data_IF_740225587668
#
_entry.id   IF_740225587668
#
_cell.length_a   1.000
_cell.length_b   1.000
_cell.length_c   1.000
_cell.angle_alpha   90.00
_cell.angle_beta   90.00
_cell.angle_gamma   90.00
#
_symmetry.space_group_name_H-M   'P 1'
#
loop_
_entity.id
_entity.type
_entity.pdbx_description
1 polymer ?
#
# COMPACT_ATOMS: atom_id res chain seq x y z
N UNK A 1 -26.44 3.49 5.63
CA UNK A 1 -25.76 3.19 7.02
C UNK A 1 -24.60 1.33 6.79
N UNK A 2 -23.65 1.48 7.30
CA UNK A 2 -23.35 0.49 7.14
C UNK A 2 -22.93 -0.66 7.91
N UNK A 3 -22.77 -1.88 7.50
CA UNK A 3 -23.37 -3.03 8.06
C UNK A 3 -21.76 -4.01 8.84
N UNK A 4 -21.34 -4.39 9.70
CA UNK A 4 -20.06 -4.68 9.90
C UNK A 4 -20.94 -6.42 10.64
N UNK A 5 -20.64 -7.26 9.63
CA UNK A 5 -20.43 -9.22 9.90
C UNK A 5 -19.82 -9.82 10.33
N UNK A 6 -19.09 -10.73 11.70
CA UNK A 6 -17.81 -10.92 12.40
C UNK A 6 -18.06 -12.29 12.02
N UNK A 7 -17.44 -13.15 11.30
CA UNK A 7 -17.55 -14.55 11.60
C UNK A 7 -16.82 -15.14 12.44
N UNK A 8 -17.64 -16.28 12.41
CA UNK A 8 -17.20 -17.63 13.97
C UNK A 8 -15.22 -17.15 13.95
N UNK A 9 -14.66 -17.52 12.92
CA UNK A 9 -13.18 -17.64 12.33
C UNK A 9 -12.16 -16.05 12.66
N UNK A 10 -13.13 -15.11 12.85
CA UNK A 10 -12.72 -13.81 12.73
C UNK A 10 -12.40 -12.89 11.71
N UNK A 11 -13.29 -13.53 10.38
CA UNK A 11 -13.21 -12.94 9.22
C UNK A 11 -14.02 -11.93 9.17
N UNK A 12 -14.36 -10.13 8.47
CA UNK A 12 -14.97 -9.47 8.60
C UNK A 12 -15.75 -9.25 7.76
N UNK A 13 -17.20 -8.96 6.95
CA UNK A 13 -17.61 -8.62 6.36
C UNK A 13 -18.14 -6.76 6.44
N UNK A 14 -18.05 -6.28 5.73
CA UNK A 14 -18.25 -4.65 5.98
C UNK A 14 -19.02 -4.25 4.67
N UNK A 15 -20.23 -4.04 4.85
CA UNK A 15 -21.29 -3.45 3.76
C UNK A 15 -22.12 -2.03 4.09
N UNK A 16 -21.89 -1.34 2.35
CA UNK A 16 -22.48 -0.50 2.33
C UNK A 16 -23.58 -0.07 1.47
N UNK A 17 -24.75 -0.47 1.49
CA UNK A 17 -25.70 -0.32 0.56
C UNK A 17 -26.05 1.09 0.36
N UNK A 18 -25.76 1.83 -0.92
CA UNK A 18 -25.60 3.02 -1.52
C UNK A 18 -27.02 2.81 -2.38
N UNK A 19 -28.28 3.70 -1.86
CA UNK A 19 -29.29 4.13 -2.83
C UNK A 19 -28.98 4.77 -4.36
N UNK A 20 -29.72 4.23 -5.40
CA UNK A 20 -29.84 5.36 -6.52
C UNK A 20 -28.82 4.84 -7.83
N UNK A 21 -27.40 4.39 -7.38
CA UNK A 21 -26.33 4.07 -7.97
C UNK A 21 -26.73 2.47 -8.75
N UNK A 22 -26.01 2.06 -9.69
CA UNK A 22 -25.82 0.75 -10.33
C UNK A 22 -24.58 -0.03 -10.34
N UNK A 23 -23.69 0.34 -9.36
CA UNK A 23 -22.42 0.30 -9.36
C UNK A 23 -22.27 -0.55 -8.16
N UNK A 24 -21.06 -1.25 -8.08
CA UNK A 24 -21.06 -1.64 -6.87
C UNK A 24 -19.10 -1.64 -6.89
N UNK A 25 -18.85 -1.75 -5.79
CA UNK A 25 -17.32 -2.43 -5.01
C UNK A 25 -17.26 -2.94 -4.26
N UNK A 26 -16.51 -4.21 -4.55
CA UNK A 26 -16.02 -5.52 -3.62
C UNK A 26 -14.81 -5.34 -3.92
N UNK A 27 -13.75 -5.41 -2.29
CA UNK A 27 -12.60 -5.25 -2.09
C UNK A 27 -12.33 -6.64 -0.72
N UNK A 28 -11.50 -7.61 -1.10
CA UNK A 28 -10.86 -8.07 0.02
C UNK A 28 -9.64 -7.31 0.49
N UNK A 29 -9.23 -7.26 1.76
CA UNK A 29 -8.11 -6.15 2.63
C UNK A 29 -7.82 -7.90 3.55
N UNK A 30 -6.54 -8.15 3.10
CA UNK A 30 -5.49 -8.69 3.78
C UNK A 30 -4.97 -7.97 4.65
N UNK A 31 -4.84 -8.53 5.76
CA UNK A 31 -3.90 -7.37 6.69
C UNK A 31 -2.29 -8.22 6.79
N UNK A 32 -1.66 -8.48 5.99
CA UNK A 32 -0.84 -8.97 5.15
C UNK A 32 0.14 -8.43 4.13
N UNK A 33 0.75 -7.81 4.13
CA UNK A 33 1.67 -7.09 3.60
C UNK A 33 3.19 -6.77 3.81
N UNK A 34 4.33 -6.37 3.01
CA UNK A 34 5.63 -6.59 2.63
C UNK A 34 6.33 -6.38 4.31
N UNK A 35 5.90 -5.86 5.19
CA UNK A 35 6.21 -5.94 6.32
C UNK A 35 6.28 -7.36 7.32
N UNK A 36 5.19 -8.16 6.52
CA UNK A 36 4.81 -9.40 7.42
C UNK A 36 6.05 -10.67 7.19
N UNK A 37 6.54 -10.17 5.83
CA UNK A 37 7.81 -11.24 5.64
C UNK A 37 9.02 -11.54 6.48
N UNK A 38 9.38 -12.63 6.45
CA UNK A 38 10.50 -12.51 7.12
C UNK A 38 11.41 -12.06 6.32
N UNK A 39 13.04 -11.59 6.89
CA UNK A 39 14.00 -11.22 5.79
C UNK A 39 14.15 -11.83 4.26
N UNK A 40 13.95 -13.17 4.47
CA UNK A 40 14.54 -14.04 3.24
C UNK A 40 13.38 -14.63 2.61
N UNK A 41 12.25 -13.87 2.96
CA UNK A 41 10.89 -13.84 2.09
C UNK A 41 10.33 -12.23 2.06
N UNK A 42 11.51 -11.82 2.17
CA UNK A 42 11.12 -9.71 1.14
C UNK A 42 10.75 -9.86 -0.03
N UNK A 43 9.73 -9.13 -0.60
CA UNK A 43 8.74 -9.15 -1.88
C UNK A 43 8.01 -10.47 -1.89
N UNK A 44 7.67 -11.60 -0.92
CA UNK A 44 6.76 -12.54 -1.06
C UNK A 44 5.20 -12.03 -1.18
N UNK A 45 4.39 -11.10 -0.32
CA UNK A 45 3.13 -10.28 -0.22
C UNK A 45 3.26 -9.89 -2.00
N UNK A 46 4.15 -8.92 -2.62
CA UNK A 46 3.98 -8.82 -3.75
C UNK A 46 4.06 -9.59 -4.86
N UNK A 47 5.07 -10.75 -4.05
CA UNK A 47 5.14 -11.85 -5.61
C UNK A 47 3.36 -12.63 -5.29
N UNK A 48 3.11 -12.96 -4.33
CA UNK A 48 1.76 -13.58 -4.11
C UNK A 48 0.59 -12.49 -4.71
N UNK A 49 0.47 -11.30 -5.22
CA UNK A 49 -0.17 -10.40 -6.04
C UNK A 49 -0.02 -10.92 -7.18
N UNK A 50 0.90 -10.56 -7.95
CA UNK A 50 1.50 -11.20 -9.16
C UNK A 50 0.93 -12.48 -9.72
N UNK A 51 1.22 -13.64 -8.99
CA UNK A 51 0.82 -14.90 -8.91
C UNK A 51 -0.74 -14.62 -9.11
N UNK A 52 -1.45 -14.17 -8.37
CA UNK A 52 -3.30 -14.68 -8.37
C UNK A 52 -3.48 -14.24 -9.73
N UNK A 53 -2.90 -13.07 -10.49
CA UNK A 53 -3.67 -12.98 -12.02
C UNK A 53 -3.15 -14.24 -12.79
N UNK A 54 -2.30 -15.15 -12.71
CA UNK A 54 -1.65 -15.97 -13.28
C UNK A 54 -2.60 -17.42 -13.17
N UNK A 55 -3.45 -17.55 -12.72
CA UNK A 55 -4.47 -18.70 -13.24
C UNK A 55 -4.80 -19.22 -11.78
N UNK A 56 -6.28 -20.40 -11.54
CA UNK A 56 -6.49 -20.40 -9.95
C UNK A 56 -7.03 -22.05 -10.92
N UNK A 57 -7.27 -22.86 -10.07
CA UNK A 57 -8.17 -24.15 -9.98
C UNK A 57 -8.91 -24.18 -10.76
N UNK A 58 -9.87 -23.19 -11.30
CA UNK A 58 -10.58 -23.08 -12.09
C UNK A 58 -10.40 -22.43 -13.54
N UNK A 59 -9.61 -21.27 -13.54
CA UNK A 59 -9.49 -20.27 -14.79
C UNK A 59 -7.82 -20.42 -14.70
N UNK A 60 -7.57 -20.29 -16.31
CA UNK A 60 -5.97 -19.64 -16.49
C UNK A 60 -6.68 -18.04 -16.22
N UNK A 61 -4.98 -18.16 -16.56
CA UNK A 61 -4.60 -16.76 -16.65
C UNK A 61 -5.30 -15.83 -18.18
N UNK A 62 -5.20 -16.34 -19.08
CA UNK A 62 -6.10 -15.93 -20.07
C UNK A 62 -8.18 -15.82 -19.92
N UNK A 63 -8.29 -16.75 -18.90
CA UNK A 63 -9.54 -17.21 -18.99
C UNK A 63 -10.27 -15.71 -18.05
N UNK A 64 -8.85 -15.77 -16.73
CA UNK A 64 -8.74 -14.52 -16.00
C UNK A 64 -9.14 -12.56 -16.55
N UNK A 65 -8.00 -12.76 -17.60
CA UNK A 65 -8.20 -11.71 -18.18
C UNK A 65 -9.78 -11.10 -19.21
N UNK A 66 -10.14 -12.18 -19.85
CA UNK A 66 -10.90 -12.42 -20.75
C UNK A 66 -12.71 -12.25 -19.65
N UNK A 67 -12.77 -12.38 -18.49
CA UNK A 67 -13.60 -12.61 -17.52
C UNK A 67 -13.41 -10.89 -17.08
N UNK A 68 -12.34 -10.38 -16.76
CA UNK A 68 -12.16 -8.97 -16.30
C UNK A 68 -12.68 -8.00 -17.30
N UNK A 69 -12.15 -8.27 -18.81
CA UNK A 69 -12.70 -7.34 -19.92
C UNK A 69 -14.26 -7.73 -20.06
N UNK A 70 -14.64 -9.09 -19.51
CA UNK A 70 -16.27 -8.98 -19.89
C UNK A 70 -16.97 -8.23 -18.63
N UNK A 71 -16.38 -8.48 -17.73
CA UNK A 71 -17.32 -7.61 -16.40
C UNK A 71 -17.42 -6.16 -16.88
N UNK A 72 -16.53 -5.52 -17.61
CA UNK A 72 -16.67 -3.98 -18.45
C UNK A 72 -16.65 -2.88 -16.90
N UNK A 73 -15.32 -3.44 -15.88
CA UNK A 73 -15.45 -2.58 -14.53
C UNK A 73 -14.09 -2.98 -14.58
N UNK A 74 -13.54 -2.66 -13.50
CA UNK A 74 -12.26 -2.50 -12.78
C UNK A 74 -12.00 -3.68 -12.18
N UNK A 75 -10.78 -4.68 -12.36
CA UNK A 75 -10.71 -5.46 -11.16
C UNK A 75 -9.08 -5.64 -11.15
N UNK A 76 -8.28 -5.18 -9.83
CA UNK A 76 -7.09 -5.25 -9.59
C UNK A 76 -6.67 -5.21 -8.28
N UNK A 77 -5.26 -5.39 -7.91
CA UNK A 77 -4.60 -5.54 -6.68
C UNK A 77 -3.85 -4.53 -6.09
N UNK A 78 -3.33 -4.44 -5.14
CA UNK A 78 -2.71 -3.44 -4.54
C UNK A 78 -1.79 -4.35 -3.18
N UNK A 79 -0.39 -4.40 -3.06
CA UNK A 79 0.08 -4.87 -1.67
C UNK A 79 0.71 -2.93 -1.36
N UNK A 80 0.95 -3.25 -0.17
CA UNK A 80 1.58 -1.92 0.89
C UNK A 80 2.46 -2.49 1.92
N UNK A 81 2.91 -1.89 2.80
CA UNK A 81 3.69 -2.46 4.10
C UNK A 81 3.11 -3.45 4.65
N UNK A 82 1.63 -2.91 4.92
CA UNK A 82 0.80 -3.92 6.02
C UNK A 82 -0.51 -4.81 5.86
N UNK A 83 -0.76 -4.65 4.33
CA UNK A 83 -1.81 -4.74 3.73
C UNK A 83 -1.64 -5.24 2.22
N UNK A 84 -2.49 -6.40 1.75
CA UNK A 84 -2.61 -6.75 0.46
C UNK A 84 -4.31 -6.90 0.08
N UNK A 85 -4.40 -5.83 -0.64
CA UNK A 85 -6.22 -5.90 -1.41
C UNK A 85 -6.25 -6.26 -2.88
N UNK A 86 -7.13 -6.79 -2.70
CA UNK A 86 -8.06 -7.61 -4.22
C UNK A 86 -9.24 -6.93 -4.32
N UNK A 87 -9.38 -6.26 -5.43
CA UNK A 87 -10.98 -5.22 -5.45
C UNK A 87 -11.48 -5.48 -7.05
N UNK A 88 -12.94 -5.33 -6.96
CA UNK A 88 -13.53 -5.17 -8.33
C UNK A 88 -14.42 -4.00 -8.12
N UNK A 89 -14.47 -3.23 -9.51
CA UNK A 89 -15.27 -2.07 -9.25
C UNK A 89 -16.25 -2.03 -10.64
N UNK A 90 -17.25 -2.44 -10.16
CA UNK A 90 -18.34 -2.95 -11.58
C UNK A 90 -19.42 -2.45 -11.89
N UNK A 91 -20.17 -3.30 -12.57
CA UNK A 91 -22.35 -2.88 -12.51
C UNK A 91 -22.53 -3.98 -11.58
N UNK A 92 -23.71 -3.88 -10.93
CA UNK A 92 -24.49 -4.66 -9.74
C UNK A 92 -24.53 -5.93 -10.26
N UNK A 93 -24.88 -6.03 -11.68
CA UNK A 93 -25.37 -7.05 -12.64
C UNK A 93 -24.21 -8.57 -12.61
N UNK A 94 -22.82 -7.68 -12.34
CA UNK A 94 -21.47 -8.46 -12.52
C UNK A 94 -21.11 -8.63 -11.21
N UNK A 95 -21.41 -8.37 -10.25
CA UNK A 95 -21.22 -8.34 -9.01
C UNK A 95 -20.72 -9.81 -8.58
N UNK A 96 -21.40 -10.96 -8.96
CA UNK A 96 -21.47 -12.08 -8.48
C UNK A 96 -20.31 -12.81 -9.53
N UNK A 97 -20.03 -12.72 -10.50
CA UNK A 97 -18.86 -12.51 -11.29
C UNK A 97 -17.62 -12.27 -10.87
N UNK A 98 -17.61 -10.95 -10.53
CA UNK A 98 -16.51 -10.43 -9.97
C UNK A 98 -16.09 -10.79 -8.52
N UNK A 99 -17.37 -11.04 -7.55
CA UNK A 99 -17.13 -11.75 -6.21
C UNK A 99 -16.68 -13.20 -6.99
N UNK A 100 -16.71 -14.22 -7.65
CA UNK A 100 -15.86 -15.21 -7.52
C UNK A 100 -15.07 -15.36 -8.22
N UNK A 101 -14.20 -14.70 -9.07
CA UNK A 101 -13.18 -14.47 -9.64
C UNK A 101 -12.17 -14.14 -8.56
N UNK A 102 -12.65 -12.95 -7.79
CA UNK A 102 -11.61 -12.27 -6.63
C UNK A 102 -11.40 -13.47 -5.32
N UNK A 103 -12.49 -14.34 -4.77
CA UNK A 103 -12.16 -15.18 -4.55
C UNK A 103 -11.31 -16.31 -4.82
N UNK A 104 -11.73 -16.79 -6.10
CA UNK A 104 -10.63 -17.53 -6.89
C UNK A 104 -9.25 -17.04 -7.18
N UNK A 105 -8.85 -16.34 -7.42
CA UNK A 105 -7.42 -15.50 -6.74
C UNK A 105 -7.00 -15.54 -5.82
N UNK A 106 -7.41 -15.13 -4.65
CA UNK A 106 -7.42 -14.96 -3.32
C UNK A 106 -7.15 -16.26 -2.59
N UNK A 107 -7.64 -17.47 -3.06
CA UNK A 107 -8.14 -18.64 -2.00
C UNK A 107 -7.55 -19.90 -2.98
N UNK A 108 -7.24 -19.89 -4.31
CA UNK A 108 -7.43 -21.15 -4.98
C UNK A 108 -6.46 -20.60 -6.37
N UNK A 109 -5.25 -20.08 -6.18
CA UNK A 109 -4.45 -19.73 -6.98
C UNK A 109 -3.62 -20.73 -6.91
N UNK A 110 -2.70 -21.20 -7.95
CA UNK A 110 -2.17 -22.59 -8.51
C UNK A 110 -1.07 -22.11 -8.22
N UNK A 111 -0.11 -20.64 -8.26
CA UNK A 111 1.35 -20.80 -8.03
C UNK A 111 2.06 -21.71 -8.72
N UNK A 112 1.98 -21.65 -9.83
CA UNK A 112 2.57 -22.69 -10.71
C UNK A 112 4.13 -21.78 -11.07
N UNK A 113 5.17 -23.14 -10.88
CA UNK A 113 6.62 -23.46 -11.04
C UNK A 113 7.05 -22.58 -12.61
N UNK A 114 6.71 -22.26 -13.38
CA UNK A 114 6.38 -22.12 -14.60
C UNK A 114 6.35 -20.29 -14.84
N UNK A 115 5.06 -20.17 -14.27
CA UNK A 115 4.28 -19.07 -14.04
C UNK A 115 5.00 -18.01 -13.20
N UNK A 116 5.52 -18.77 -11.93
CA UNK A 116 6.27 -17.91 -10.91
C UNK A 116 7.90 -17.67 -11.02
N UNK A 117 8.44 -18.44 -12.33
CA UNK A 117 9.45 -17.94 -12.82
C UNK A 117 9.56 -17.31 -13.82
N UNK A 118 8.50 -16.63 -14.74
CA UNK A 118 8.21 -15.79 -15.33
C UNK A 118 7.61 -14.78 -14.88
N UNK A 119 6.88 -14.54 -13.93
CA UNK A 119 6.43 -13.43 -13.08
C UNK A 119 7.65 -13.11 -12.34
N UNK A 120 8.33 -13.19 -11.80
CA UNK A 120 10.13 -13.21 -11.04
C UNK A 120 10.74 -12.03 -12.29
N UNK A 121 10.96 -12.72 -13.29
CA UNK A 121 11.25 -11.61 -14.36
C UNK A 121 10.51 -10.07 -14.41
N UNK A 122 8.74 -10.51 -14.68
CA UNK A 122 8.25 -9.03 -14.48
C UNK A 122 8.56 -7.88 -13.54
N UNK A 123 8.95 -9.00 -12.44
CA UNK A 123 9.17 -7.76 -10.71
C UNK A 123 10.41 -7.68 -11.06
N UNK A 124 11.46 -8.02 -11.43
CA UNK A 124 13.24 -7.52 -11.30
C UNK A 124 12.72 -6.57 -12.58
N UNK A 125 12.18 -6.48 -13.76
CA UNK A 125 11.92 -4.90 -14.65
C UNK A 125 11.05 -4.22 -13.54
N UNK A 126 10.34 -4.43 -12.70
CA UNK A 126 9.62 -3.51 -12.10
C UNK A 126 10.17 -2.83 -10.73
N UNK A 127 11.54 -3.53 -10.08
CA UNK A 127 12.58 -2.86 -9.57
C UNK A 127 13.44 -2.18 -10.19
N UNK A 128 13.67 -2.39 -11.36
CA UNK A 128 14.49 -1.82 -12.55
C UNK A 128 13.61 -0.43 -12.65
N UNK A 129 12.76 0.03 -12.46
CA UNK A 129 11.92 1.20 -13.10
C UNK A 129 11.64 1.70 -11.82
N UNK A 130 11.12 0.99 -10.41
CA UNK A 130 12.01 2.01 -8.77
C UNK A 130 12.61 2.55 -8.89
N UNK A 131 14.07 1.77 -9.25
CA UNK A 131 15.47 2.34 -9.30
C UNK A 131 16.14 3.59 -10.17
N UNK A 132 14.67 3.66 -11.13
CA UNK A 132 15.24 4.81 -12.16
C UNK A 132 13.93 6.11 -12.08
N UNK A 133 12.84 5.92 -10.92
CA UNK A 133 12.18 6.92 -10.70
C UNK A 133 12.98 7.74 -9.25
N UNK A 134 13.60 8.57 -8.98
CA UNK A 134 14.49 9.52 -8.17
C UNK A 134 13.41 9.54 -7.11
N UNK A 135 12.17 10.09 -7.20
CA UNK A 135 11.36 10.28 -5.86
C UNK A 135 10.96 8.96 -5.25
N UNK A 136 10.63 7.92 -6.09
CA UNK A 136 10.25 6.23 -5.06
C UNK A 136 11.39 6.11 -4.42
N UNK A 137 12.60 6.19 -4.98
CA UNK A 137 14.00 5.43 -4.82
C UNK A 137 14.44 6.70 -3.13
N UNK A 138 13.89 7.89 -3.27
CA UNK A 138 14.31 8.66 -2.30
C UNK A 138 13.23 8.00 -1.11
N UNK A 139 11.96 7.86 -1.11
CA UNK A 139 11.49 7.33 -0.22
C UNK A 139 11.49 6.15 0.12
N UNK A 140 11.64 5.09 -0.75
CA UNK A 140 12.20 4.01 0.18
C UNK A 140 13.15 3.84 0.45
N UNK A 141 14.44 4.44 0.38
CA UNK A 141 15.08 4.76 0.97
C UNK A 141 15.66 5.18 2.22
N UNK A 142 14.23 6.05 2.50
CA UNK A 142 14.23 6.82 3.53
C UNK A 142 13.85 6.01 4.51
N UNK A 143 12.42 5.00 4.05
CA UNK A 143 11.95 3.98 4.72
C UNK A 143 13.28 2.90 5.24
N UNK A 144 14.14 2.60 4.75
CA UNK A 144 15.33 1.43 4.60
C UNK A 144 16.43 2.31 5.97
N UNK A 145 16.32 3.48 5.79
CA UNK A 145 17.02 4.21 6.59
C UNK A 145 16.46 4.43 7.84
N UNK A 146 15.57 4.88 8.57
CA UNK A 146 14.89 5.08 10.06
C UNK A 146 14.55 3.96 10.16
N UNK A 147 13.77 3.00 10.10
CA UNK A 147 13.40 1.68 9.80
C UNK A 147 14.52 0.35 9.80
N UNK A 148 15.70 1.16 9.73
CA UNK A 148 16.70 0.00 9.85
C UNK A 148 16.56 -0.98 10.92
N UNK A 149 16.38 -2.32 10.03
CA UNK A 149 16.58 -3.59 11.48
C UNK A 149 15.06 -4.02 11.52
N UNK A 150 14.24 -3.14 11.12
CA UNK A 150 12.73 -3.88 11.16
C UNK A 150 12.45 -3.83 9.98
N UNK A 151 11.24 -5.40 9.92
CA UNK A 151 10.41 -5.46 8.70
C UNK A 151 9.86 -4.14 7.96
N UNK A 152 9.02 -3.01 8.40
CA UNK A 152 8.99 -2.20 7.95
C UNK A 152 9.63 -1.15 6.95
N UNK A 153 11.19 -1.28 7.46
CA UNK A 153 12.15 -0.93 6.41
C UNK A 153 12.27 -1.42 5.11
N UNK A 154 11.51 -2.78 4.90
CA UNK A 154 12.52 -3.43 3.60
C UNK A 154 10.94 -2.61 2.59
N UNK A 155 11.41 -3.10 1.20
CA UNK A 155 11.20 -2.61 -0.09
C UNK A 155 9.73 -3.67 -0.04
N UNK A 156 8.74 -3.14 -0.69
CA UNK A 156 8.11 -4.23 -1.02
C UNK A 156 8.03 -4.86 -2.13
N UNK A 157 8.52 -4.43 -3.03
CA UNK A 157 9.23 -5.32 -4.59
C UNK A 157 9.80 -6.77 -3.86
N UNK A 158 10.90 -6.50 -2.88
CA UNK A 158 11.42 -7.45 -2.67
C UNK A 158 12.89 -6.86 -2.96
N UNK A 159 14.14 -7.85 -2.90
CA UNK A 159 15.18 -7.97 -3.68
C UNK A 159 15.55 -8.95 -4.71
N UNK A 160 16.15 -8.85 -5.69
CA UNK A 160 15.83 -9.80 -6.46
C UNK A 160 17.14 -11.05 -5.68
N UNK A 161 18.22 -11.17 -4.86
CA UNK A 161 18.50 -12.09 -3.67
C UNK A 161 17.63 -12.76 -3.22
N UNK A 162 16.39 -12.27 -2.52
CA UNK A 162 15.63 -12.98 -2.21
C UNK A 162 14.25 -13.74 -3.05
N UNK A 163 13.89 -12.90 -4.34
CA UNK A 163 12.80 -13.46 -5.25
C UNK A 163 13.84 -14.62 -5.50
N UNK A 164 15.13 -14.61 -6.57
CA UNK A 164 15.61 -15.64 -6.89
C UNK A 164 15.43 -17.11 -6.00
N UNK A 165 15.13 -16.71 -4.58
CA UNK A 165 15.06 -18.17 -3.51
C UNK A 165 13.84 -18.39 -3.68
N UNK A 166 12.17 -17.91 -4.65
CA UNK A 166 11.15 -17.93 -3.60
C UNK A 166 10.62 -19.21 -5.15
N UNK A 167 10.20 -20.16 -4.94
CA UNK A 167 9.08 -21.25 -5.94
C UNK A 167 8.05 -20.73 -5.35
N UNK A 168 7.20 -21.17 -6.30
CA UNK A 168 5.52 -21.69 -6.32
C UNK A 168 5.35 -22.13 -5.35
N UNK A 169 5.43 -22.99 -4.53
CA UNK A 169 5.39 -23.92 -2.85
C UNK A 169 5.64 -23.30 -1.95
N UNK A 170 6.75 -22.24 -2.53
CA UNK A 170 6.97 -20.88 -0.64
C UNK A 170 6.10 -20.18 -0.88
N UNK A 171 5.58 -19.32 -2.03
CA UNK A 171 4.71 -18.83 -1.52
C UNK A 171 2.92 -19.24 -1.44
N UNK A 172 2.82 -19.85 -1.77
CA UNK A 172 1.58 -21.01 -1.51
C UNK A 172 1.70 -21.20 0.44
N UNK A 173 3.29 -21.66 0.67
CA UNK A 173 3.06 -21.50 2.02
C UNK A 173 2.96 -20.21 2.45
N UNK A 174 3.56 -19.38 2.12
CA UNK A 174 4.00 -18.17 2.70
C UNK A 174 1.83 -17.33 3.00
N UNK A 175 1.38 -17.70 1.90
CA UNK A 175 0.12 -16.67 1.82
C UNK A 175 -0.97 -18.06 2.78
N UNK A 176 -0.89 -18.81 2.98
CA UNK A 176 -0.98 -19.95 3.75
C UNK A 176 -1.58 -19.57 5.00
N UNK A 177 -0.15 -19.28 5.95
CA UNK A 177 0.22 -18.74 6.96
C UNK A 177 -0.15 -17.05 7.41
N UNK A 178 -0.13 -16.50 6.42
CA UNK A 178 -0.77 -14.89 6.25
C UNK A 178 -2.34 -14.48 6.24
N UNK A 179 -2.28 -15.55 5.20
CA UNK A 179 -4.15 -14.88 5.03
C UNK A 179 -4.87 -15.54 5.32
N UNK A 180 -4.98 -15.54 6.70
CA UNK A 180 -6.01 -16.18 7.87
C UNK A 180 -7.14 -15.65 8.18
N UNK A 181 -8.32 -15.99 8.13
CA UNK A 181 -9.58 -15.22 8.42
C UNK A 181 -9.77 -14.23 9.18
N UNK A 182 -8.83 -14.33 10.44
CA UNK A 182 -8.86 -12.74 11.07
C UNK A 182 -7.84 -11.66 10.61
N UNK A 183 -7.35 -11.70 9.87
CA UNK A 183 -6.67 -11.13 9.11
C UNK A 183 -7.58 -10.39 7.32
N UNK A 184 -8.65 -10.88 7.54
CA UNK A 184 -9.63 -10.99 6.29
C UNK A 184 -10.92 -9.99 6.29
N UNK A 185 -10.58 -8.66 5.63
CA UNK A 185 -11.98 -8.09 5.70
C UNK A 185 -12.26 -8.10 4.25
N UNK A 186 -13.90 -7.95 4.01
CA UNK A 186 -14.17 -8.28 2.76
C UNK A 186 -15.05 -6.87 2.75
N UNK A 187 -14.67 -6.19 1.75
CA UNK A 187 -15.67 -4.89 2.49
C UNK A 187 -17.01 -4.32 0.89
N UNK A 188 -17.91 -4.20 1.04
CA UNK A 188 -19.12 -4.26 -0.28
C UNK A 188 -19.71 -3.11 -0.08
N UNK A 189 -19.89 -2.34 -0.93
CA UNK A 189 -20.14 -0.80 -0.94
C UNK A 189 -21.37 -0.63 -2.45
N UNK A 190 -21.88 -0.44 -2.98
CA UNK A 190 -23.20 0.55 -3.75
C UNK A 190 -24.80 -0.42 -3.53
N UNK A 191 -24.31 -0.86 -4.96
CA UNK A 191 -25.91 -1.50 -5.08
C UNK A 191 -25.62 -2.96 -5.29
N UNK A 192 -26.30 -3.64 -4.51
CA UNK A 192 -26.24 -5.26 -4.31
C UNK A 192 -26.96 -5.98 -3.30
N UNK A 193 -27.27 -6.73 -3.46
CA UNK A 193 -28.54 -7.53 -2.62
C UNK A 193 -27.86 -8.81 -1.53
N UNK A 194 -28.49 -9.13 -0.38
CA UNK A 194 -28.19 -9.84 0.48
C UNK A 194 -27.71 -11.19 0.01
N UNK A 195 -27.84 -11.56 -1.32
CA UNK A 195 -27.42 -13.07 -1.77
C UNK A 195 -25.75 -12.84 -1.78
N UNK A 196 -25.59 -11.92 -2.31
CA UNK A 196 -24.13 -11.49 -2.28
C UNK A 196 -23.31 -11.43 -1.00
N UNK A 197 -23.74 -11.15 -0.27
CA UNK A 197 -23.35 -10.75 1.59
C UNK A 197 -23.04 -12.39 1.95
N UNK A 198 -24.67 -13.30 1.62
CA UNK A 198 -24.89 -14.62 1.97
C UNK A 198 -23.20 -15.31 1.46
N UNK A 199 -23.50 -15.09 0.40
CA UNK A 199 -21.99 -15.60 -0.81
C UNK A 199 -20.40 -15.44 -0.16
N UNK A 200 -20.34 -14.36 0.19
CA UNK A 200 -19.49 -13.90 0.67
C UNK A 200 -19.01 -14.44 2.59
N UNK A 201 -19.73 -14.50 3.38
CA UNK A 201 -20.35 -15.58 4.73
C UNK A 201 -20.36 -16.90 4.17
N UNK A 202 -20.20 -17.75 3.10
CA UNK A 202 -20.29 -19.08 2.80
C UNK A 202 -19.03 -19.03 2.77
N UNK A 203 -18.12 -18.41 1.95
CA UNK A 203 -17.02 -18.30 1.44
C UNK A 203 -15.90 -17.78 2.79
N UNK A 204 -16.00 -17.41 3.08
CA UNK A 204 -15.10 -16.80 4.37
C UNK A 204 -15.31 -17.74 5.66
N UNK A 205 -16.30 -17.77 5.70
CA UNK A 205 -16.73 -19.12 7.14
C UNK A 205 -15.83 -20.44 7.01
N UNK A 206 -15.90 -20.97 5.37
CA UNK A 206 -15.25 -22.05 5.03
C UNK A 206 -13.92 -22.29 5.38
N UNK A 207 -13.32 -21.07 5.43
CA UNK A 207 -11.95 -20.56 5.76
C UNK A 207 -11.64 -21.20 7.66
N UNK A 208 -10.52 -22.29 7.42
CA UNK A 208 -9.66 -22.66 8.65
C UNK A 208 -9.51 -21.49 9.64
N UNK A 209 -10.30 -21.65 10.78
CA UNK A 209 -9.51 -20.77 11.88
C UNK A 209 -7.81 -20.82 12.07
N UNK A 210 -7.36 -19.76 11.94
CA UNK A 210 -6.06 -19.99 12.41
C UNK A 210 -5.57 -18.47 13.16
N UNK A 211 -4.67 -18.38 14.29
CA UNK A 211 -3.50 -17.71 14.61
C UNK A 211 -3.48 -15.92 13.71
N UNK A 212 -3.53 -15.32 13.63
CA UNK A 212 -3.23 -13.98 13.43
C UNK A 212 -1.33 -13.69 13.28
N UNK A 213 -0.74 -13.66 12.05
CA UNK A 213 0.77 -13.57 12.29
C UNK A 213 1.22 -12.33 13.25
N UNK A 214 2.30 -12.81 13.84
CA UNK A 214 2.75 -11.81 14.73
C UNK A 214 3.59 -10.59 13.68
N UNK A 215 3.28 -9.12 13.94
CA UNK A 215 4.79 -8.91 13.63
C UNK A 215 5.26 -8.35 14.40
N UNK A 216 6.40 -7.88 13.82
CA UNK A 216 7.68 -7.11 14.68
C UNK A 216 7.25 -5.42 15.03
N UNK A 217 7.68 -4.97 15.89
CA UNK A 217 7.00 -3.60 16.00
C UNK A 217 8.22 -2.66 15.71
N UNK A 218 7.70 -1.47 14.55
CA UNK A 218 8.33 -0.83 14.28
C UNK A 218 8.96 0.46 15.13
N UNK A 219 10.54 0.76 14.75
CA UNK A 219 10.91 1.95 15.38
C UNK A 219 11.75 3.09 14.69
N UNK A 220 11.07 4.21 15.28
CA UNK A 220 11.94 4.75 14.24
C UNK A 220 13.10 5.34 14.76
N UNK A 221 14.48 5.48 13.71
CA UNK A 221 15.89 6.09 14.05
C UNK A 221 15.84 7.22 13.31
N UNK A 222 16.68 8.21 14.02
CA UNK A 222 17.01 9.00 12.78
C UNK A 222 18.20 8.61 12.40
N UNK A 223 17.89 9.05 10.91
CA UNK A 223 19.45 8.59 9.83
C UNK A 223 19.29 9.34 8.32
N UNK A 224 20.51 9.41 7.93
CA UNK A 224 21.16 10.15 7.17
C UNK A 224 21.45 9.48 6.21
N UNK A 225 20.72 9.42 5.30
CA UNK A 225 21.23 8.11 3.45
C UNK A 225 21.23 9.16 2.15
N UNK A 226 22.49 8.70 1.84
CA UNK A 226 22.58 9.29 0.27
C UNK A 226 22.54 8.31 -0.55
N UNK A 227 22.50 8.63 -1.80
CA UNK A 227 22.70 8.25 -3.24
C UNK A 227 22.77 8.96 -4.44
N UNK A 228 24.38 8.63 -4.79
CA UNK A 228 24.77 9.33 -5.62
C UNK A 228 24.74 8.60 -6.91
N UNK A 229 23.54 9.36 -7.69
CA UNK A 229 22.95 9.37 -9.21
C UNK A 229 22.94 10.19 -10.18
N UNK A 230 23.73 9.55 -11.66
CA UNK A 230 23.01 11.00 -12.38
C UNK A 230 22.01 11.24 -13.01
N UNK A 231 21.83 12.08 -12.51
CA UNK A 231 20.28 12.77 -12.78
C UNK A 231 20.44 14.53 -12.59
N UNK A 232 19.17 14.95 -13.54
CA UNK A 232 19.28 16.17 -13.36
C UNK A 232 18.99 17.36 -12.02
N UNK A 233 18.07 16.79 -11.06
CA UNK A 233 18.02 17.13 -10.01
C UNK A 233 18.07 16.28 -8.76
N UNK A 234 18.66 16.71 -7.59
CA UNK A 234 18.54 16.43 -6.64
C UNK A 234 16.99 15.90 -5.62
N UNK A 235 16.93 14.89 -6.09
CA UNK A 235 15.95 14.46 -4.36
C UNK A 235 16.05 14.60 -3.80
N UNK A 236 14.95 15.37 -2.44
CA UNK A 236 15.78 15.78 -0.81
C UNK A 236 14.29 15.16 -0.24
N UNK A 237 14.48 14.51 1.26
CA UNK A 237 13.55 14.22 1.74
C UNK A 237 13.92 14.43 3.66
N UNK A 238 13.33 15.03 4.19
CA UNK A 238 13.02 15.83 5.25
C UNK A 238 12.27 14.63 6.37
N UNK A 239 12.43 14.22 7.49
CA UNK A 239 11.26 12.91 7.76
C UNK A 239 11.65 13.49 9.50
N UNK A 240 10.57 13.02 10.15
CA UNK A 240 10.00 13.35 11.31
C UNK A 240 9.34 12.06 11.64
N UNK A 241 9.83 11.38 13.26
CA UNK A 241 8.31 10.57 13.70
C UNK A 241 7.35 11.18 13.55
N UNK A 242 6.16 10.44 13.78
CA UNK A 242 5.09 10.83 13.57
C UNK A 242 4.15 9.79 13.92
N UNK A 243 2.52 10.55 14.21
CA UNK A 243 1.59 9.54 14.78
C UNK A 243 0.96 8.39 13.84
N UNK A 244 1.03 6.86 14.72
CA UNK A 244 0.17 6.11 14.19
C UNK A 244 -1.07 6.38 13.58
N UNK A 245 -1.67 5.42 12.69
CA UNK A 245 -3.54 5.64 11.99
C UNK A 245 -4.34 5.24 12.97
N UNK A 246 -3.54 4.41 13.92
CA UNK A 246 -4.64 4.11 16.03
C UNK A 246 -4.57 5.39 16.33
N UNK A 247 -3.86 6.34 16.49
CA UNK A 247 -3.55 7.72 17.10
C UNK A 247 -4.80 8.35 17.32
N UNK A 248 -5.76 8.61 17.98
CA UNK A 248 -6.66 10.10 18.25
C UNK A 248 -5.93 11.14 17.73
N UNK A 249 -5.03 11.62 18.03
CA UNK A 249 -4.47 12.77 17.31
C UNK A 249 -4.41 13.37 15.56
N UNK A 250 -3.91 11.79 14.99
CA UNK A 250 -3.99 11.51 14.06
C UNK A 250 -4.75 12.78 12.86
N UNK A 251 -5.79 12.92 13.02
CA UNK A 251 -6.52 14.00 12.44
C UNK A 251 -5.94 15.16 12.93
N UNK A 252 -5.47 15.93 13.56
CA UNK A 252 -4.81 16.99 13.82
C UNK A 252 -3.21 17.05 13.02
N UNK A 253 -2.55 15.88 13.13
CA UNK A 253 -1.50 15.84 12.34
C UNK A 253 -1.88 15.93 10.75
N UNK A 254 -3.14 15.00 9.88
CA UNK A 254 -3.54 15.61 8.61
C UNK A 254 -4.18 17.20 8.28
N UNK A 255 -4.26 17.76 9.71
CA UNK A 255 -4.53 19.35 8.86
C UNK A 255 -3.45 19.98 9.18
N UNK A 256 -2.25 19.23 10.33
CA UNK A 256 -1.03 20.27 10.31
C UNK A 256 0.15 19.77 8.82
N UNK A 257 -0.32 18.53 8.49
CA UNK A 257 0.56 18.17 6.83
C UNK A 257 -0.43 19.34 5.85
N UNK A 258 -1.83 19.34 5.94
CA UNK A 258 -2.26 20.30 5.06
C UNK A 258 -1.88 21.45 4.92
N UNK A 259 -1.51 21.90 6.04
CA UNK A 259 -0.73 24.02 6.36
C UNK A 259 0.10 23.54 5.74
N UNK A 260 0.94 22.43 6.07
CA UNK A 260 2.63 22.62 6.24
C UNK A 260 2.67 22.31 4.44
N UNK A 261 2.66 21.57 4.05
CA UNK A 261 2.55 21.24 2.05
C UNK A 261 1.62 20.51 1.62
N UNK A 262 0.47 20.29 1.75
CA UNK A 262 -0.99 19.85 1.12
C UNK A 262 -1.41 20.21 0.33
N UNK A 263 -1.02 21.55 -0.19
CA UNK A 263 -0.97 22.02 -1.78
C UNK A 263 -0.61 23.73 -1.72
N UNK A 264 -1.26 24.17 -3.70
CA UNK A 264 -0.58 24.88 -3.86
C UNK A 264 -0.31 26.63 -2.87
N UNK A 265 -1.58 26.31 -1.24
CA UNK A 265 -1.56 27.26 -0.88
C UNK A 265 -0.18 27.19 0.52
N UNK A 266 -0.29 25.95 0.71
CA UNK A 266 0.84 25.76 1.43
C UNK A 266 1.98 26.46 2.17
N UNK A 267 2.31 26.77 3.35
CA UNK A 267 3.52 27.11 3.64
C UNK A 267 4.76 26.65 3.19
N UNK A 268 4.80 25.70 2.68
CA UNK A 268 6.14 25.40 1.77
C UNK A 268 6.24 25.76 0.23
N UNK A 269 4.78 25.57 -0.61
CA UNK A 269 4.46 25.82 -1.77
C UNK A 269 5.22 27.34 -2.10
N UNK A 270 4.39 28.10 -1.08
CA UNK A 270 4.14 29.71 -0.94
C UNK A 270 5.29 29.90 -0.89
N UNK A 271 6.13 29.84 0.18
CA UNK A 271 7.56 30.05 0.18
C UNK A 271 9.05 29.42 -0.67
N UNK A 272 8.74 28.25 -0.78
CA UNK A 272 10.08 27.74 -1.70
C UNK A 272 9.67 28.01 -3.13
N UNK A 273 8.40 27.35 -3.83
CA UNK A 273 8.07 27.85 -4.75
C UNK A 273 7.55 29.16 -5.57
N UNK A 274 6.78 29.73 -4.90
CA UNK A 274 6.31 30.60 -5.29
C UNK A 274 7.13 31.89 -4.93
N UNK A 275 7.64 32.15 -3.61
CA UNK A 275 8.34 33.36 -3.42
C UNK A 275 9.77 33.36 -3.87
N UNK A 276 10.17 32.30 -3.86
CA UNK A 276 11.66 32.00 -3.73
C UNK A 276 12.22 31.39 -5.05
N UNK A 277 11.28 30.79 -5.55
CA UNK A 277 11.69 30.52 -6.93
C UNK A 277 13.11 28.97 -6.87
N UNK A 278 12.86 27.93 -5.66
CA UNK A 278 13.99 27.41 -5.27
C UNK A 278 13.35 25.54 -5.71
N UNK A 279 12.23 26.04 -6.26
CA UNK A 279 12.05 24.12 -6.67
C UNK A 279 10.59 24.20 -7.32
N UNK A 280 10.72 23.11 -8.37
CA UNK A 280 9.07 23.06 -8.92
C UNK A 280 8.06 22.67 -8.02
N UNK A 281 8.86 21.33 -7.60
CA UNK A 281 7.76 20.21 -7.00
C UNK A 281 8.44 20.62 -5.32
N UNK A 282 7.44 21.17 -4.34
CA UNK A 282 7.78 20.34 -3.07
C UNK A 282 6.08 20.53 -2.28
N UNK A 283 6.33 19.03 -1.17
CA UNK A 283 4.95 18.95 -0.93
C UNK A 283 5.40 18.56 0.57
N UNK A 284 4.58 18.21 1.50
CA UNK A 284 4.36 17.52 2.54
C UNK A 284 3.50 15.92 2.71
N UNK A 285 3.97 15.31 3.40
CA UNK A 285 3.04 13.51 3.13
C UNK A 285 2.73 13.18 4.69
N UNK A 286 2.45 12.46 4.70
CA UNK A 286 2.07 11.25 6.05
C UNK A 286 2.39 9.98 5.76
N UNK A 287 3.09 9.40 6.13
CA UNK A 287 2.78 8.05 6.19
C UNK A 287 2.77 7.17 7.42
N UNK A 288 1.71 6.91 7.62
CA UNK A 288 1.05 6.30 8.97
C UNK A 288 0.89 4.62 8.56
N UNK A 289 1.06 3.96 9.69
CA UNK A 289 0.93 2.75 10.25
C UNK A 289 0.86 2.32 11.67
N UNK A 290 0.27 1.43 11.85
CA UNK A 290 -0.14 0.70 12.79
C UNK A 290 0.07 0.92 14.11
N UNK A 291 1.89 1.40 14.50
CA UNK A 291 2.42 0.82 15.37
C UNK A 291 3.30 2.20 15.14
N UNK A 292 3.23 2.88 13.63
CA UNK A 292 4.17 3.98 14.04
C UNK A 292 3.83 5.03 12.82
N UNK A 293 4.54 6.12 12.69
CA UNK A 293 4.08 7.22 11.30
C UNK A 293 5.23 8.01 11.59
N UNK A 294 5.36 8.64 10.01
CA UNK A 294 6.13 9.63 9.26
C UNK A 294 5.59 10.76 8.81
N UNK A 295 5.95 11.89 9.04
CA UNK A 295 5.96 13.20 8.04
C UNK A 295 7.38 13.31 7.56
N UNK A 296 6.96 13.02 6.21
CA UNK A 296 8.21 13.49 5.05
C UNK A 296 7.86 15.22 4.47
N UNK A 297 8.67 15.76 4.16
CA UNK A 297 8.63 16.94 3.19
C UNK A 297 9.50 16.49 1.95
N UNK A 298 9.36 16.46 0.99
CA UNK A 298 9.95 15.96 -0.13
C UNK A 298 10.17 17.39 -1.41
N UNK A 299 11.57 17.54 -1.46
CA UNK A 299 11.72 18.32 -3.00
C UNK A 299 12.33 17.66 -3.94
N UNK A 300 11.86 18.27 -5.15
CA UNK A 300 13.18 18.13 -6.29
C UNK A 300 13.99 19.65 -6.91
N UNK A 301 14.70 20.07 -6.42
CA UNK A 301 15.83 21.00 -6.58
C UNK A 301 17.20 20.65 -7.91
N UNK A 302 18.16 22.18 -8.32
CA UNK A 302 19.23 22.09 -8.11
C UNK A 302 20.33 22.30 -7.49
N UNK A 303 21.42 21.54 -7.52
CA UNK A 303 22.11 21.43 -6.56
C UNK A 303 22.54 22.82 -5.57
N UNK A 304 22.81 23.82 -6.59
CA UNK A 304 23.13 24.96 -6.07
C UNK A 304 21.57 25.98 -5.03
N UNK A 305 20.44 25.34 -5.04
CA UNK A 305 19.16 25.48 -4.55
C UNK A 305 19.24 25.08 -2.81
N UNK A 306 19.93 23.34 -2.95
CA UNK A 306 19.64 22.54 -1.77
C UNK A 306 19.73 23.30 -0.56
N UNK A 307 20.69 24.36 0.41
CA UNK A 307 21.26 24.79 1.16
C UNK A 307 20.01 26.12 1.61
N UNK A 308 19.83 27.07 0.31
CA UNK A 308 18.64 27.54 0.50
C UNK A 308 17.00 27.10 1.21
N UNK A 309 16.68 26.14 0.05
CA UNK A 309 15.51 24.91 0.79
C UNK A 309 15.87 24.72 1.63
N UNK A 310 17.02 23.94 2.17
CA UNK A 310 16.24 23.78 3.56
C UNK A 310 16.78 24.60 4.63
N UNK A 311 17.14 25.28 4.49
CA UNK A 311 16.82 26.69 5.50
C UNK A 311 15.82 27.50 5.55
N UNK A 312 15.08 26.75 4.29
CA UNK A 312 13.69 27.69 4.40
C UNK A 312 12.80 26.93 4.84
N UNK A 313 12.94 25.13 4.50
CA UNK A 313 12.05 24.37 5.23
C UNK A 313 12.10 24.32 6.78
N UNK A 314 13.65 24.29 7.27
CA UNK A 314 13.42 24.50 8.87
C UNK A 314 13.30 25.63 9.55
N UNK A 315 13.35 26.72 8.35
CA UNK A 315 12.56 27.82 9.43
C UNK A 315 10.85 27.90 9.49
N UNK A 316 10.21 27.41 8.31
CA UNK A 316 8.55 27.04 8.09
C UNK A 316 8.86 26.08 9.12
N UNK A 317 8.97 24.88 9.18
CA UNK A 317 9.04 24.10 10.63
C UNK A 317 9.16 24.53 11.87
N UNK A 318 9.79 25.77 12.00
CA UNK A 318 10.17 26.22 13.88
C UNK A 318 9.53 27.05 13.37
N UNK A 319 8.71 27.64 13.03
CA UNK A 319 7.42 28.28 13.02
C UNK A 319 6.60 27.72 13.36
N UNK A 320 5.81 27.07 12.60
CA UNK A 320 4.66 26.41 13.50
C UNK A 320 5.33 25.10 14.37
N UNK A 321 6.25 25.00 15.02
CA UNK A 321 6.45 24.61 16.05
C UNK A 321 5.93 25.30 17.43
N UNK A 322 6.42 26.65 16.82
CA UNK A 322 6.74 27.92 17.98
C UNK A 322 5.60 28.60 18.35
N UNK A 323 4.96 28.83 17.09
CA UNK A 323 3.68 29.59 16.91
C UNK A 323 2.46 28.71 16.64
N UNK A 324 2.84 27.98 16.13
CA UNK A 324 1.15 26.88 15.25
C UNK A 324 0.85 27.55 14.33
N UNK A 325 -0.80 26.86 13.43
CA UNK A 325 -0.99 28.08 12.56
C UNK A 325 -1.96 29.22 12.71
N UNK A 326 -1.73 29.92 11.73
CA UNK A 326 -2.79 31.27 11.90
C UNK A 326 -4.03 31.62 11.82
N UNK A 327 -4.75 32.13 11.93
CA UNK A 327 -6.10 32.26 11.80
C UNK A 327 -6.58 32.57 9.98
N UNK A 328 -5.38 32.39 9.55
CA UNK A 328 -5.55 32.86 8.21
C UNK A 328 -5.11 31.33 7.58
#
# INVERSE_FOLDING_TARGET
>A
MYRTITLPNGARILTEHIPGVRSAALGFFVGAGSRHARAEENGAAHFIEHMSFKGTSRRSAADLAMEMDAIGGQVNAYTTKESTCFYARCLDRHLDRAGEMLCDMLFDSRFDEGDAALERGVILEEIGMYEDAPEDLCAERLAMAVYKGRPLGRPILGKASTLEQMSGESLRRWQQEHYVPGAIVAALAGSFEERHVDALTRRLSALPAAPLPKVREAVYLPAVTVRKKAIEQNHLILAFPALSYLDEERYALLLLNSILGGGCSSRLFQELREKRGLCYTVYSYVSDHADTGLLGIYTALNQEQEQGALEAVRAIVGELAGHGPTQE
#
